data_IF_828226785036
#
_entry.id   IF_828226785036
#
_cell.length_a   1.000
_cell.length_b   1.000
_cell.length_c   1.000
_cell.angle_alpha   90.00
_cell.angle_beta   90.00
_cell.angle_gamma   90.00
#
_symmetry.space_group_name_H-M   'P 1'
#
loop_
_entity.id
_entity.type
_entity.pdbx_description
1 polymer ?
#
# COMPACT_ATOMS: atom_id res chain seq x y z
N UNK A 1 28.62 40.35 -24.41
CA UNK A 1 28.46 39.77 -23.11
C UNK A 1 27.32 38.99 -22.62
N UNK A 2 26.30 39.94 -22.36
CA UNK A 2 24.44 39.13 -22.41
C UNK A 2 24.51 37.82 -23.40
N UNK A 3 25.10 37.67 -24.40
CA UNK A 3 24.96 36.69 -25.71
C UNK A 3 24.98 35.43 -24.62
N UNK A 4 26.46 35.00 -24.02
CA UNK A 4 26.83 34.11 -23.33
C UNK A 4 26.15 33.53 -22.42
N UNK A 5 25.77 34.38 -21.44
CA UNK A 5 25.20 34.35 -20.48
C UNK A 5 23.75 33.95 -20.43
N UNK A 6 22.99 33.89 -21.34
CA UNK A 6 21.59 33.65 -22.10
C UNK A 6 21.57 31.75 -22.17
N UNK A 7 22.81 31.64 -23.13
CA UNK A 7 23.45 30.17 -23.39
C UNK A 7 23.61 29.26 -21.85
N UNK A 8 23.89 30.14 -21.09
CA UNK A 8 24.49 29.39 -19.96
C UNK A 8 23.07 28.81 -18.81
N UNK A 9 22.64 29.80 -18.79
CA UNK A 9 20.88 29.80 -17.96
C UNK A 9 20.43 28.96 -19.00
N UNK A 10 20.04 29.03 -20.29
CA UNK A 10 19.38 27.89 -20.73
C UNK A 10 19.87 25.96 -20.75
N UNK A 11 21.32 26.27 -20.68
CA UNK A 11 21.99 24.88 -20.83
C UNK A 11 21.81 24.48 -19.36
N UNK A 12 22.03 25.21 -18.25
CA UNK A 12 21.46 25.01 -16.64
C UNK A 12 20.59 24.76 -16.46
N UNK A 13 19.16 25.29 -17.06
CA UNK A 13 17.88 24.63 -17.15
C UNK A 13 17.26 23.39 -17.63
N UNK A 14 18.35 23.23 -18.66
CA UNK A 14 18.42 21.75 -19.50
C UNK A 14 18.70 20.68 -18.61
N UNK A 15 19.70 21.04 -17.74
CA UNK A 15 20.36 20.14 -17.38
C UNK A 15 19.28 19.83 -15.87
N UNK A 16 19.08 20.93 -15.40
CA UNK A 16 17.92 20.62 -13.99
C UNK A 16 17.16 19.82 -13.99
N UNK A 17 16.51 20.06 -15.59
CA UNK A 17 15.43 19.19 -15.95
C UNK A 17 15.14 17.54 -16.07
N UNK A 18 16.36 17.79 -16.85
CA UNK A 18 16.86 16.37 -17.04
C UNK A 18 16.90 15.80 -15.63
N UNK A 19 17.87 16.27 -14.88
CA UNK A 19 17.95 15.82 -13.61
C UNK A 19 16.72 15.88 -12.73
N UNK A 20 15.73 16.32 -12.43
CA UNK A 20 14.40 16.15 -12.21
C UNK A 20 13.93 14.41 -12.81
N UNK A 21 13.78 14.69 -13.78
CA UNK A 21 13.33 13.55 -14.56
C UNK A 21 13.87 12.37 -14.52
N UNK A 22 15.14 12.00 -14.19
CA UNK A 22 15.81 10.56 -13.85
C UNK A 22 15.49 10.69 -12.23
N UNK A 23 15.25 10.90 -11.49
CA UNK A 23 15.09 10.94 -9.79
C UNK A 23 13.49 10.07 -9.83
N UNK A 24 13.60 8.56 -9.64
CA UNK A 24 12.38 7.92 -9.42
C UNK A 24 12.10 7.80 -7.87
N UNK A 25 11.33 8.65 -7.12
CA UNK A 25 11.08 9.01 -5.96
C UNK A 25 10.04 8.37 -5.64
N UNK A 26 10.12 6.74 -5.02
CA UNK A 26 9.97 6.00 -4.33
C UNK A 26 8.65 6.48 -3.45
N UNK A 27 7.73 7.30 -3.04
CA UNK A 27 7.05 7.75 -2.66
C UNK A 27 6.13 7.08 -1.04
N UNK A 28 6.17 5.55 -1.44
CA UNK A 28 5.89 4.53 -0.74
C UNK A 28 6.40 3.77 -0.01
N UNK A 29 5.66 3.87 1.38
CA UNK A 29 6.48 3.46 2.68
C UNK A 29 6.92 1.89 2.46
N UNK A 30 7.79 1.84 2.77
CA UNK A 30 8.77 0.13 2.71
C UNK A 30 8.22 -0.21 4.10
N UNK A 31 7.40 -1.35 4.44
CA UNK A 31 7.13 -1.44 5.72
C UNK A 31 8.04 -2.65 5.88
N UNK A 32 8.52 -3.31 7.09
CA UNK A 32 9.27 -4.21 7.62
C UNK A 32 8.44 -5.26 8.43
N UNK A 33 8.89 -6.34 8.64
CA UNK A 33 8.29 -7.41 9.93
C UNK A 33 8.29 -6.88 10.47
N UNK A 34 7.01 -6.85 11.30
CA UNK A 34 6.62 -5.73 12.66
C UNK A 34 6.01 -4.47 12.54
N UNK A 35 5.50 -4.01 11.53
CA UNK A 35 5.26 -2.28 10.93
C UNK A 35 3.96 -2.81 11.28
N UNK A 36 3.01 -3.65 11.25
CA UNK A 36 1.68 -3.57 11.49
C UNK A 36 1.26 -4.77 11.89
N UNK A 37 0.48 -5.25 12.81
CA UNK A 37 -0.07 -5.81 13.59
C UNK A 37 -1.57 -5.58 13.19
N UNK A 38 -2.27 -7.52 13.54
CA UNK A 38 -4.07 -7.94 13.31
C UNK A 38 -4.23 -7.22 14.94
N UNK A 39 -5.80 -6.52 15.05
CA UNK A 39 -6.52 -5.92 16.25
C UNK A 39 -7.29 -7.10 16.49
N UNK A 40 -8.13 -7.57 15.52
CA UNK A 40 -9.56 -7.83 15.56
C UNK A 40 -9.73 -8.36 14.20
N UNK A 41 -10.28 -9.41 13.98
CA UNK A 41 -11.44 -10.54 12.63
C UNK A 41 -12.11 -10.65 13.59
N UNK A 42 -13.13 -10.72 12.53
CA UNK A 42 -14.29 -11.77 12.40
C UNK A 42 -15.17 -12.37 11.14
N UNK A 43 -15.25 -13.48 11.65
CA UNK A 43 -15.68 -14.52 9.87
C UNK A 43 -16.93 -14.35 10.23
N UNK A 44 -17.70 -14.10 9.46
CA UNK A 44 -19.23 -14.03 9.29
C UNK A 44 -19.79 -15.44 8.31
N UNK A 45 -20.81 -16.06 8.93
CA UNK A 45 -21.52 -16.30 7.60
C UNK A 45 -22.32 -15.57 7.30
N UNK A 46 -23.16 -16.13 5.87
CA UNK A 46 -24.26 -15.35 5.14
C UNK A 46 -24.04 -13.76 4.54
N UNK A 47 -24.75 -12.68 5.05
CA UNK A 47 -25.15 -11.71 4.08
C UNK A 47 -24.10 -10.83 4.94
N UNK A 48 -23.07 -10.95 5.85
CA UNK A 48 -22.28 -10.06 6.79
C UNK A 48 -21.11 -10.57 6.34
N UNK A 49 -20.76 -9.49 5.34
CA UNK A 49 -19.10 -9.32 4.72
C UNK A 49 -18.26 -9.95 6.18
N UNK A 50 -16.78 -10.58 5.54
CA UNK A 50 -15.74 -10.33 6.64
C UNK A 50 -15.28 -9.29 6.93
N UNK A 51 -14.51 -9.11 8.15
CA UNK A 51 -14.16 -8.11 8.70
C UNK A 51 -13.07 -8.69 9.28
N UNK A 52 -11.84 -7.50 9.31
CA UNK A 52 -10.73 -7.80 10.16
C UNK A 52 -10.14 -6.19 10.60
N UNK A 53 -9.37 -6.10 11.55
CA UNK A 53 -8.28 -4.62 11.95
C UNK A 53 -6.81 -4.74 12.05
N UNK A 54 -6.91 -3.79 11.46
CA UNK A 54 -5.09 -3.66 11.96
C UNK A 54 -4.63 -2.06 12.33
N UNK A 55 -3.88 -2.49 12.64
CA UNK A 55 -2.73 -1.16 13.64
C UNK A 55 -1.15 -0.72 12.71
N UNK A 56 -1.29 0.23 12.06
CA UNK A 56 0.09 0.39 11.77
C UNK A 56 1.20 0.80 12.90
N UNK A 57 2.34 0.33 13.03
CA UNK A 57 2.96 0.56 13.95
C UNK A 57 4.68 1.52 14.04
N UNK A 58 4.36 1.86 12.50
CA UNK A 58 5.15 2.87 11.78
C UNK A 58 4.24 3.86 11.09
N UNK A 59 4.76 5.00 10.78
CA UNK A 59 4.12 5.93 10.40
C UNK A 59 3.77 5.76 8.49
N UNK A 60 2.81 5.71 7.81
CA UNK A 60 2.68 5.55 6.65
C UNK A 60 2.66 6.65 6.03
N UNK A 61 2.88 6.99 4.34
CA UNK A 61 2.72 8.22 3.41
C UNK A 61 1.17 7.44 2.67
N UNK A 62 1.12 8.36 1.79
CA UNK A 62 -0.42 8.35 1.08
C UNK A 62 0.47 7.18 -0.03
N UNK A 63 -0.62 6.25 -0.25
CA UNK A 63 -0.96 5.48 -1.74
C UNK A 63 0.35 4.34 -1.17
N UNK A 64 0.62 4.21 0.37
CA UNK A 64 1.15 2.67 0.60
C UNK A 64 0.33 1.72 0.64
N UNK A 65 0.47 0.86 0.14
CA UNK A 65 -0.25 -0.23 -0.37
C UNK A 65 0.13 -0.98 0.90
N UNK A 66 -0.75 -2.13 1.35
CA UNK A 66 -0.62 -3.53 1.97
C UNK A 66 -1.07 -4.34 1.83
N UNK A 67 -0.73 -5.37 1.37
CA UNK A 67 -1.23 -6.90 1.10
C UNK A 67 -1.90 -7.74 2.01
N UNK A 68 -3.55 -8.45 2.22
CA UNK A 68 -3.57 -9.41 2.97
C UNK A 68 -3.86 -10.61 2.01
N UNK A 69 -3.94 -11.66 2.35
CA UNK A 69 -4.30 -13.03 1.90
C UNK A 69 -4.49 -14.12 2.87
N UNK A 70 -5.20 -14.81 2.69
CA UNK A 70 -5.50 -16.39 3.10
C UNK A 70 -4.88 -17.14 2.47
N UNK A 71 -3.78 -17.26 0.97
CA UNK A 71 -3.13 -17.97 0.56
C UNK A 71 -2.33 -18.94 1.82
N UNK A 72 -2.57 -20.35 1.94
CA UNK A 72 -1.64 -20.80 2.78
C UNK A 72 -0.04 -20.79 2.36
N UNK A 73 1.19 -21.04 3.14
CA UNK A 73 2.40 -20.68 3.17
C UNK A 73 2.78 -21.68 3.00
N UNK A 74 3.80 -22.03 1.67
CA UNK A 74 4.69 -22.90 1.43
C UNK A 74 6.10 -22.36 1.37
N UNK A 75 6.44 -23.83 2.34
CA UNK A 75 7.60 -23.44 3.10
C UNK A 75 9.15 -24.13 2.00
N UNK A 76 8.08 -25.05 0.79
CA UNK A 76 9.56 -25.43 -0.35
C UNK A 76 9.46 -24.53 -1.47
N UNK A 77 8.74 -23.51 -1.38
CA UNK A 77 9.21 -22.22 -2.76
C UNK A 77 9.03 -21.05 -1.54
N UNK A 78 9.02 -21.01 -0.50
CA UNK A 78 9.26 -19.94 0.63
C UNK A 78 8.73 -18.55 0.20
N UNK A 79 7.21 -18.72 -0.31
CA UNK A 79 6.26 -17.68 -0.77
C UNK A 79 4.59 -18.73 -1.03
N UNK A 80 3.87 -17.76 -0.59
CA UNK A 80 2.28 -17.97 -0.70
C UNK A 80 1.94 -18.55 -1.82
N UNK A 81 1.25 -19.62 -1.31
CA UNK A 81 0.06 -21.03 -2.63
C UNK A 81 -0.59 -20.07 -3.58
N UNK A 82 0.50 -19.23 -4.63
CA UNK A 82 -0.34 -18.48 -5.51
C UNK A 82 -1.34 -19.05 -6.41
N UNK A 83 -1.51 -20.38 -6.67
CA UNK A 83 -1.90 -21.05 -7.54
C UNK A 83 -3.25 -21.59 -7.18
N UNK A 84 -4.04 -21.47 -6.05
CA UNK A 84 -5.32 -21.97 -5.84
C UNK A 84 -6.15 -20.73 -6.06
N UNK A 85 -7.56 -21.71 -6.64
CA UNK A 85 -8.42 -20.84 -7.56
C UNK A 85 -9.35 -20.20 -6.76
N UNK A 86 -9.58 -20.67 -5.35
CA UNK A 86 -10.44 -20.09 -4.45
C UNK A 86 -9.64 -19.51 -3.03
N UNK A 87 -9.09 -18.87 -3.25
CA UNK A 87 -8.05 -18.33 -2.51
C UNK A 87 -7.80 -16.83 -2.77
N UNK A 88 -8.12 -15.47 -1.76
CA UNK A 88 -7.91 -13.99 -2.57
C UNK A 88 -6.57 -13.24 -1.90
N UNK A 89 -6.33 -12.26 -3.12
CA UNK A 89 -5.36 -10.95 -2.47
C UNK A 89 -6.79 -9.62 -2.45
N UNK A 90 -6.32 -9.55 -0.52
CA UNK A 90 -7.22 -7.56 -0.96
C UNK A 90 -5.92 -6.97 -0.79
N UNK A 91 -5.83 -6.28 -1.46
CA UNK A 91 -4.99 -4.92 -1.50
C UNK A 91 -6.14 -3.64 -0.92
N UNK A 92 -5.14 -3.29 0.16
CA UNK A 92 -5.64 -1.86 0.88
C UNK A 92 -4.51 -0.60 -0.02
N UNK A 93 -4.87 0.40 0.38
CA UNK A 93 -4.11 1.68 -0.35
C UNK A 93 -4.87 2.70 0.06
N UNK A 94 -3.50 3.44 1.59
CA UNK A 94 -4.04 4.40 2.33
C UNK A 94 -4.20 5.76 1.50
N UNK A 95 -5.50 6.29 1.47
CA UNK A 95 -5.78 7.61 1.28
C UNK A 95 -5.05 9.26 1.46
N UNK A 96 -4.24 8.86 2.70
CA UNK A 96 -3.34 9.93 2.99
C UNK A 96 -1.93 8.98 3.92
N UNK A 97 -1.14 9.93 4.45
CA UNK A 97 -0.23 9.57 5.90
C UNK A 97 -0.72 9.76 6.92
N UNK A 98 -0.66 8.45 7.49
CA UNK A 98 -1.04 7.84 9.01
C UNK A 98 0.03 7.89 9.77
N UNK A 99 0.07 8.36 11.05
CA UNK A 99 0.80 8.23 11.85
C UNK A 99 0.65 6.72 12.65
N UNK A 100 1.84 6.41 13.27
CA UNK A 100 2.25 5.22 14.21
C UNK A 100 0.59 5.15 14.77
N UNK A 101 -0.06 3.60 15.30
CA UNK A 101 -0.90 3.51 16.21
C UNK A 101 -2.36 3.81 15.51
N UNK A 102 -2.58 4.27 14.04
CA UNK A 102 -3.74 4.71 13.10
C UNK A 102 -4.39 3.32 13.11
N UNK A 103 -5.26 2.75 13.83
CA UNK A 103 -6.23 1.76 13.56
C UNK A 103 -7.14 1.77 12.65
N UNK A 104 -7.29 0.77 11.40
CA UNK A 104 -8.12 0.87 10.38
C UNK A 104 -8.93 -0.94 10.40
N UNK A 105 -9.99 -0.42 9.84
CA UNK A 105 -11.29 -1.68 10.23
C UNK A 105 -11.73 -1.76 8.48
N UNK A 106 -11.10 -2.99 7.68
CA UNK A 106 -11.76 -3.50 6.73
C UNK A 106 -12.65 -4.65 6.52
N UNK A 107 -13.96 -4.41 5.80
CA UNK A 107 -15.29 -4.85 6.07
C UNK A 107 -15.39 -4.67 4.78
N UNK A 108 -15.82 -5.91 3.94
CA UNK A 108 -15.46 -6.22 2.23
C UNK A 108 -14.55 -5.48 1.66
N UNK A 109 -14.78 -4.44 0.69
CA UNK A 109 -13.98 -3.45 -0.32
C UNK A 109 -14.21 -1.97 0.60
N UNK A 110 -14.11 -1.93 2.13
CA UNK A 110 -14.11 -0.44 2.47
C UNK A 110 -13.24 -0.79 3.53
N UNK A 111 -12.64 0.49 3.63
CA UNK A 111 -11.26 0.78 4.67
C UNK A 111 -12.05 2.05 5.42
N UNK A 112 -11.98 1.61 6.74
CA UNK A 112 -12.52 3.02 7.46
C UNK A 112 -11.28 2.99 8.36
N UNK A 113 -11.71 4.65 9.21
CA UNK A 113 -10.71 4.57 10.91
C UNK A 113 -11.49 4.26 11.80
N UNK A 114 -11.61 4.12 12.77
CA UNK A 114 -11.96 3.66 13.88
C UNK A 114 -12.75 4.52 14.59
N UNK A 115 -12.36 6.13 14.26
CA UNK A 115 -13.13 7.15 14.80
C UNK A 115 -14.05 7.58 13.43
N UNK A 116 -14.52 6.74 12.36
CA UNK A 116 -15.06 7.46 11.13
C UNK A 116 -14.08 7.51 10.30
N UNK A 117 -14.53 7.58 8.96
CA UNK A 117 -14.15 8.19 7.59
C UNK A 117 -13.26 6.95 6.76
N UNK A 118 -13.44 7.37 5.50
CA UNK A 118 -12.49 6.10 4.35
C UNK A 118 -11.25 6.92 4.41
N UNK A 119 -10.47 5.45 4.90
CA UNK A 119 -9.07 5.33 5.21
C UNK A 119 -8.33 5.31 3.80
N UNK A 120 -8.90 4.50 3.02
CA UNK A 120 -8.37 4.52 1.83
C UNK A 120 -9.28 3.31 0.45
N UNK A 121 -8.61 3.05 -0.14
CA UNK A 121 -9.05 1.64 -1.30
C UNK A 121 -8.86 0.74 -1.23
N UNK A 122 -9.82 -0.52 -1.29
CA UNK A 122 -9.96 -1.86 -1.04
C UNK A 122 -10.25 -2.44 -2.48
N UNK A 123 -9.42 -3.20 -3.04
CA UNK A 123 -9.40 -3.90 -4.56
C UNK A 123 -8.98 -5.57 -4.02
N UNK A 124 -10.09 -6.50 -4.07
CA UNK A 124 -9.64 -7.47 -4.04
C UNK A 124 -9.49 -8.17 -5.34
N UNK A 125 -8.74 -9.55 -5.81
CA UNK A 125 -8.08 -9.71 -6.61
C UNK A 125 -8.35 -11.59 -6.26
N UNK A 126 -9.08 -12.31 -7.26
CA UNK A 126 -9.14 -13.71 -7.17
C UNK A 126 -8.32 -14.51 -7.69
N UNK A 127 -7.70 -15.39 -7.73
CA UNK A 127 -6.68 -16.56 -8.62
C UNK A 127 -5.63 -15.40 -8.95
N UNK A 128 -5.27 -14.05 -9.29
CA UNK A 128 -3.93 -13.81 -9.32
C UNK A 128 -2.98 -14.03 -8.25
N UNK A 129 -1.76 -14.98 -8.67
CA UNK A 129 -0.94 -14.80 -7.33
C UNK A 129 -0.40 -14.00 -6.48
N UNK A 130 -0.28 -13.92 -5.31
CA UNK A 130 0.39 -13.24 -4.30
C UNK A 130 1.62 -12.59 -4.73
N UNK A 131 1.83 -10.83 -5.03
CA UNK A 131 3.00 -10.90 -5.43
C UNK A 131 3.78 -9.49 -4.54
#
# INVERSE_FOLDING_TARGET
MSFLQATKAKLCFVILSLTLFFISVNAQTTLTPGDVAFTGYVSADGANPDRFSFVVLTPITATTVIRFTDFGWRTDLNAFNSGATLESELVFTASAGYPAGTEFQISGTSATLIGGGSAGTVVYSVGAGFL
#
